data_IF_001112200409
#
_entry.id   IF_001112200409
#
_cell.length_a   1.000
_cell.length_b   1.000
_cell.length_c   1.000
_cell.angle_alpha   90.00
_cell.angle_beta   90.00
_cell.angle_gamma   90.00
#
_symmetry.space_group_name_H-M   'P 1'
#
loop_
_entity.id
_entity.type
_entity.pdbx_description
1 polymer ?
#
# COMPACT_ATOMS: atom_id res chain seq x y z
N UNK A 1 30.84 26.28 18.25
CA UNK A 1 31.25 27.16 16.83
C UNK A 1 33.13 27.59 16.45
N UNK A 2 33.41 28.56 17.59
CA UNK A 2 34.82 28.63 17.29
C UNK A 2 35.26 27.33 16.34
N UNK A 3 35.89 26.66 17.34
CA UNK A 3 36.62 25.65 16.81
C UNK A 3 36.28 25.05 15.47
N UNK A 4 35.44 24.52 15.19
CA UNK A 4 34.70 24.30 14.18
C UNK A 4 34.58 25.00 12.64
N UNK A 5 34.78 25.94 13.01
CA UNK A 5 35.08 27.61 12.12
C UNK A 5 36.40 27.70 11.51
N UNK A 6 37.24 27.23 12.83
CA UNK A 6 38.83 27.38 12.51
C UNK A 6 39.50 26.18 11.94
N UNK A 7 39.07 24.94 12.08
CA UNK A 7 39.13 23.55 11.42
C UNK A 7 38.45 23.92 9.75
N UNK A 8 37.33 24.42 10.12
CA UNK A 8 36.44 24.69 8.39
C UNK A 8 37.58 25.64 7.43
N UNK A 9 37.82 26.40 8.04
CA UNK A 9 38.85 27.75 7.74
C UNK A 9 40.64 27.33 7.67
N UNK A 10 40.62 26.25 7.73
CA UNK A 10 42.15 25.79 7.67
C UNK A 10 41.99 24.54 6.37
N UNK A 11 40.40 23.86 6.14
CA UNK A 11 40.50 23.01 4.86
C UNK A 11 39.95 23.98 4.22
N UNK A 12 39.34 24.99 3.71
CA UNK A 12 39.17 25.90 3.10
C UNK A 12 40.68 26.66 2.32
N UNK A 13 41.28 26.49 3.58
CA UNK A 13 43.05 27.56 3.14
C UNK A 13 43.90 26.42 2.10
N UNK A 14 43.24 25.09 2.51
CA UNK A 14 43.81 24.04 1.48
C UNK A 14 43.34 23.83 0.46
N UNK A 15 42.14 24.11 0.20
CA UNK A 15 41.13 23.94 -1.14
C UNK A 15 42.02 24.80 -2.29
N UNK A 16 42.29 25.73 -1.69
CA UNK A 16 42.84 26.70 -3.14
C UNK A 16 43.57 26.48 -4.24
N UNK A 17 44.34 25.15 -3.90
CA UNK A 17 45.46 24.84 -4.79
C UNK A 17 44.38 23.54 -5.27
N UNK A 18 43.53 23.93 -6.78
CA UNK A 18 43.43 23.17 -7.59
C UNK A 18 44.65 22.49 -8.44
N UNK A 19 44.74 20.97 -7.76
CA UNK A 19 45.80 19.85 -8.18
C UNK A 19 45.74 19.24 -6.77
N UNK A 20 45.01 18.67 -6.77
CA UNK A 20 44.90 17.17 -5.90
C UNK A 20 44.23 16.87 -5.46
N UNK A 21 43.21 16.21 -6.16
CA UNK A 21 41.63 15.73 -5.50
C UNK A 21 41.93 13.91 -5.59
N UNK A 22 43.01 13.50 -5.84
CA UNK A 22 43.65 12.02 -5.93
C UNK A 22 44.19 11.06 -4.40
N UNK A 23 43.99 12.37 -3.35
CA UNK A 23 45.01 12.20 -1.93
C UNK A 23 43.87 11.84 -0.80
N UNK A 24 42.33 12.42 -1.23
CA UNK A 24 41.19 11.51 -0.09
C UNK A 24 40.46 10.03 -0.98
N UNK A 25 40.82 9.31 -1.46
CA UNK A 25 40.79 8.38 -2.06
C UNK A 25 40.88 7.38 -1.19
N UNK A 26 41.54 7.38 -0.17
CA UNK A 26 41.76 6.01 0.82
C UNK A 26 41.10 6.56 2.80
N UNK A 27 40.09 5.72 2.37
CA UNK A 27 39.30 5.20 3.96
C UNK A 27 39.29 6.05 5.20
N UNK A 28 38.53 7.60 4.76
CA UNK A 28 38.65 8.10 6.47
C UNK A 28 37.34 7.76 6.86
N UNK A 29 36.90 6.45 8.10
CA UNK A 29 36.02 6.24 8.80
C UNK A 29 36.09 7.02 9.99
N UNK A 30 34.89 8.32 9.75
CA UNK A 30 34.70 8.79 10.65
C UNK A 30 34.53 8.62 11.88
N UNK A 31 35.12 9.14 13.16
CA UNK A 31 34.73 8.42 14.47
C UNK A 31 33.04 8.12 14.72
N UNK A 32 32.95 7.52 15.51
CA UNK A 32 30.96 7.19 15.89
C UNK A 32 30.75 8.53 16.24
N UNK A 33 31.48 9.32 16.84
CA UNK A 33 30.50 10.49 17.91
C UNK A 33 31.03 12.16 17.10
N UNK A 34 31.27 11.64 15.74
CA UNK A 34 31.11 12.41 14.57
C UNK A 34 29.79 12.97 14.54
N UNK A 35 29.31 14.27 14.63
CA UNK A 35 28.33 15.23 14.55
C UNK A 35 27.45 15.34 13.15
N UNK A 36 27.82 14.88 12.20
CA UNK A 36 27.87 14.33 10.95
C UNK A 36 27.59 12.40 10.47
N UNK A 37 26.79 11.91 10.03
CA UNK A 37 26.68 10.95 9.83
C UNK A 37 26.30 10.30 8.30
N UNK A 38 26.81 9.66 7.45
CA UNK A 38 25.59 8.68 6.59
C UNK A 38 24.43 8.51 7.08
N UNK A 39 23.61 8.15 6.10
CA UNK A 39 22.20 7.75 6.23
C UNK A 39 22.18 6.14 6.47
N UNK A 40 23.41 5.97 6.04
CA UNK A 40 23.50 4.45 5.72
C UNK A 40 24.88 4.34 5.72
N UNK A 41 25.50 3.98 6.70
CA UNK A 41 26.83 3.54 7.26
C UNK A 41 27.93 2.73 6.38
N UNK A 42 26.64 1.49 6.48
CA UNK A 42 27.38 0.11 5.84
C UNK A 42 27.31 0.11 4.20
N UNK A 43 27.07 1.10 3.39
CA UNK A 43 26.71 1.53 2.13
C UNK A 43 28.40 1.52 1.60
N UNK A 44 29.05 0.48 0.71
CA UNK A 44 30.28 0.55 0.09
C UNK A 44 30.24 1.73 -0.97
N UNK A 45 31.24 3.00 -0.55
CA UNK A 45 31.52 3.93 -1.25
C UNK A 45 31.96 3.44 -2.90
N UNK A 46 31.20 4.28 -3.86
CA UNK A 46 32.05 3.73 -5.00
C UNK A 46 32.82 5.08 -5.76
N UNK A 47 33.40 4.76 -6.82
CA UNK A 47 33.95 5.36 -7.73
C UNK A 47 33.63 7.22 -7.84
N UNK A 48 33.63 7.84 -7.25
CA UNK A 48 32.86 9.13 -7.48
C UNK A 48 31.47 9.54 -6.06
N UNK A 49 31.57 8.62 -5.78
CA UNK A 49 30.58 8.99 -4.43
C UNK A 49 30.98 9.96 -3.44
N UNK A 50 30.49 10.77 -2.97
CA UNK A 50 30.83 11.47 -1.27
C UNK A 50 31.42 10.69 -0.34
N UNK A 51 32.26 10.80 -0.08
CA UNK A 51 32.36 9.66 1.27
C UNK A 51 31.81 9.88 2.32
N UNK A 52 30.94 11.44 2.19
CA UNK A 52 30.22 11.71 3.64
C UNK A 52 29.03 11.53 3.73
N UNK A 53 28.07 10.94 2.47
CA UNK A 53 27.13 10.95 2.58
C UNK A 53 26.97 9.61 1.74
N UNK A 54 27.90 9.00 1.42
CA UNK A 54 28.30 7.82 0.29
C UNK A 54 27.73 7.87 -0.98
N UNK A 55 27.41 8.55 -1.52
CA UNK A 55 26.26 9.16 -2.66
C UNK A 55 25.08 9.60 -2.52
N UNK A 56 24.46 9.31 -1.11
CA UNK A 56 23.16 9.57 -0.91
C UNK A 56 22.78 11.00 -0.61
N UNK A 57 23.50 12.28 -0.89
CA UNK A 57 23.28 13.50 -0.65
C UNK A 57 22.67 13.62 0.05
N UNK A 58 22.29 13.48 1.18
CA UNK A 58 21.62 13.49 2.82
C UNK A 58 22.44 13.01 3.98
N UNK A 59 22.76 13.64 5.05
CA UNK A 59 22.86 13.18 6.19
C UNK A 59 22.60 13.13 7.32
N UNK A 60 22.76 12.24 8.07
CA UNK A 60 22.15 12.87 9.75
C UNK A 60 23.02 13.74 10.50
N UNK A 61 22.94 14.78 11.28
CA UNK A 61 23.18 15.96 11.72
C UNK A 61 22.79 15.66 13.48
N UNK A 62 23.97 15.60 14.42
CA UNK A 62 23.32 15.45 15.67
C UNK A 62 23.68 16.95 16.45
N UNK A 63 22.96 17.68 16.88
CA UNK A 63 22.94 18.89 17.31
C UNK A 63 22.21 18.59 18.89
N UNK A 64 22.59 19.32 19.55
CA UNK A 64 22.01 19.37 20.98
C UNK A 64 21.68 17.83 21.61
N UNK A 65 22.21 16.60 21.63
CA UNK A 65 21.15 15.27 21.72
C UNK A 65 20.33 15.43 20.85
N UNK A 66 20.00 15.94 19.30
CA UNK A 66 18.41 16.18 18.85
C UNK A 66 19.25 15.61 16.94
N UNK A 67 18.98 13.85 16.76
CA UNK A 67 18.73 14.43 15.39
C UNK A 67 17.71 14.90 14.70
N UNK A 68 18.56 14.88 13.37
CA UNK A 68 18.35 15.61 12.24
C UNK A 68 18.41 15.46 10.73
N UNK A 69 17.86 15.48 9.72
CA UNK A 69 18.39 15.28 8.48
C UNK A 69 18.97 16.30 7.60
N UNK A 70 19.75 15.95 7.12
CA UNK A 70 20.22 17.41 6.37
C UNK A 70 21.07 17.35 5.26
N UNK A 71 20.92 18.11 4.07
CA UNK A 71 21.28 18.26 2.97
C UNK A 71 23.49 17.84 3.02
N UNK A 72 23.82 17.06 2.29
CA UNK A 72 25.56 17.04 2.12
C UNK A 72 25.40 17.90 1.56
N UNK A 73 26.80 18.38 2.35
CA UNK A 73 27.64 19.24 1.62
C UNK A 73 27.90 19.18 0.06
N UNK A 74 27.91 17.94 -0.14
CA UNK A 74 28.24 17.56 -1.91
C UNK A 74 26.92 17.51 -2.68
N UNK A 75 25.53 18.28 -1.86
CA UNK A 75 24.35 18.52 -2.86
C UNK A 75 24.11 19.47 -2.29
N UNK A 76 24.51 20.53 -2.14
CA UNK A 76 24.36 22.22 -1.94
C UNK A 76 23.28 23.02 -3.01
N UNK A 77 22.60 22.42 -4.15
CA UNK A 77 21.93 23.04 -5.25
C UNK A 77 21.24 22.17 -5.91
N UNK A 78 20.31 21.14 -4.82
CA UNK A 78 19.23 20.52 -5.36
C UNK A 78 18.07 20.84 -4.62
N UNK A 79 17.12 22.07 -4.85
CA UNK A 79 16.07 22.00 -4.13
C UNK A 79 14.89 21.16 -3.52
N UNK A 80 14.97 20.11 -4.72
CA UNK A 80 13.70 19.26 -4.72
C UNK A 80 14.28 18.04 -3.94
N UNK A 81 15.26 17.95 -2.91
CA UNK A 81 15.67 17.07 -1.92
C UNK A 81 14.83 17.83 -0.56
N UNK A 82 14.64 18.68 -0.17
CA UNK A 82 14.62 19.70 0.86
C UNK A 82 13.04 19.72 1.04
N UNK A 83 12.70 19.79 -0.43
CA UNK A 83 10.86 19.41 -0.19
C UNK A 83 10.51 17.98 -0.14
N UNK A 84 10.90 17.03 -0.27
CA UNK A 84 10.73 16.00 -0.38
C UNK A 84 10.94 15.36 0.93
N UNK A 85 12.00 15.87 1.85
CA UNK A 85 12.07 15.81 3.58
C UNK A 85 10.97 16.24 4.59
N UNK A 86 10.79 17.67 3.74
CA UNK A 86 9.40 18.49 4.62
C UNK A 86 8.60 17.50 4.09
N UNK A 87 7.71 17.35 2.81
CA UNK A 87 6.46 16.65 3.10
C UNK A 87 6.84 15.12 3.82
N UNK A 88 7.73 14.21 3.98
CA UNK A 88 8.02 13.60 4.51
C UNK A 88 7.62 13.30 6.28
N UNK A 89 8.51 14.20 6.46
CA UNK A 89 8.26 14.83 7.90
C UNK A 89 6.55 16.00 8.06
N UNK A 90 6.23 16.18 7.24
CA UNK A 90 4.90 16.75 7.37
C UNK A 90 3.63 15.44 7.71
N UNK A 91 3.98 14.50 6.80
CA UNK A 91 3.29 13.11 6.44
C UNK A 91 3.48 12.53 7.71
N UNK A 92 4.78 12.74 8.33
CA UNK A 92 5.05 11.61 9.63
C UNK A 92 3.97 12.11 11.08
N UNK A 93 4.51 13.93 10.93
CA UNK A 93 3.38 14.42 11.98
C UNK A 93 1.64 13.98 12.08
N UNK A 94 1.55 14.34 10.67
CA UNK A 94 0.01 13.81 10.54
C UNK A 94 -0.28 12.89 11.30
N UNK A 95 0.18 11.84 10.57
CA UNK A 95 0.10 10.02 10.99
C UNK A 95 -0.06 10.11 12.80
N UNK A 96 1.24 10.63 12.98
CA UNK A 96 1.06 10.81 14.50
C UNK A 96 -0.31 11.09 15.17
N UNK A 97 -0.52 12.27 14.75
CA UNK A 97 -1.55 13.14 15.61
C UNK A 97 -2.97 12.49 14.68
N UNK A 98 -3.14 11.99 13.67
CA UNK A 98 -4.15 10.72 13.64
C UNK A 98 -3.79 9.35 14.35
N UNK A 99 -3.22 8.98 14.37
CA UNK A 99 -3.01 8.06 15.48
C UNK A 99 -3.27 8.10 17.38
N UNK A 100 -2.81 9.21 17.14
CA UNK A 100 -2.82 10.16 19.04
C UNK A 100 -4.58 10.67 18.95
N UNK A 101 -5.19 11.03 17.30
CA UNK A 101 -6.65 11.09 17.65
C UNK A 101 -7.61 9.74 18.03
N UNK A 102 -7.67 8.66 17.33
CA UNK A 102 -7.81 7.68 17.34
C UNK A 102 -7.72 6.72 18.49
N UNK A 103 -6.56 7.15 19.24
CA UNK A 103 -6.44 6.42 20.56
C UNK A 103 -7.94 7.31 21.56
N UNK A 104 -7.42 8.52 21.43
CA UNK A 104 -8.10 9.36 22.30
C UNK A 104 -9.50 9.22 22.18
N UNK A 105 -9.94 8.87 20.77
CA UNK A 105 -11.41 8.30 20.16
C UNK A 105 -11.71 7.42 20.81
N UNK A 106 -10.42 5.82 20.83
CA UNK A 106 -10.90 4.79 21.69
C UNK A 106 -10.76 3.98 22.98
N UNK A 107 -10.30 5.51 23.92
CA UNK A 107 -10.24 5.08 25.13
C UNK A 107 -11.02 5.99 25.76
N UNK A 108 -12.26 6.64 25.54
CA UNK A 108 -13.60 6.96 26.08
C UNK A 108 -14.46 6.42 26.22
N UNK A 109 -14.66 5.20 25.59
CA UNK A 109 -15.91 4.21 26.24
C UNK A 109 -15.32 3.02 25.34
N UNK A 110 -15.84 1.97 25.97
CA UNK A 110 -15.76 0.52 25.24
C UNK A 110 -16.52 0.00 24.76
N UNK A 111 -16.61 0.25 23.29
CA UNK A 111 -17.50 -0.41 22.47
C UNK A 111 -18.57 -1.75 22.95
N UNK A 112 -17.77 -2.54 23.51
CA UNK A 112 -18.40 -3.53 23.62
C UNK A 112 -19.74 -3.73 24.52
N UNK A 113 -20.40 -2.56 25.11
CA UNK A 113 -21.58 -2.83 26.07
C UNK A 113 -22.19 -1.71 25.36
N UNK A 114 -22.33 -0.62 24.67
CA UNK A 114 -23.45 -0.19 23.92
C UNK A 114 -24.49 -0.63 23.23
N UNK A 115 -25.63 -0.41 23.76
CA UNK A 115 -26.53 -1.56 23.02
C UNK A 115 -27.45 -0.28 22.06
N UNK A 116 -26.81 0.27 21.05
CA UNK A 116 -27.19 0.78 19.58
C UNK A 116 -29.26 0.09 19.36
N UNK A 117 -29.71 1.05 19.54
CA UNK A 117 -31.36 1.03 18.95
C UNK A 117 -32.13 1.64 18.36
N UNK A 118 -32.48 1.38 17.17
CA UNK A 118 -33.37 2.71 15.99
C UNK A 118 -33.80 3.65 16.56
N UNK A 119 -33.73 4.77 15.74
CA UNK A 119 -34.32 5.92 16.25
C UNK A 119 -36.12 5.61 16.55
N UNK A 120 -36.59 5.25 15.45
CA UNK A 120 -37.82 4.78 15.73
C UNK A 120 -38.06 2.91 16.20
N UNK A 121 -37.99 3.15 17.21
CA UNK A 121 -38.27 1.15 18.11
C UNK A 121 -39.85 1.06 17.57
N UNK A 122 -40.80 1.91 17.64
CA UNK A 122 -42.09 1.38 17.42
C UNK A 122 -42.79 1.95 15.81
N UNK A 123 -41.93 1.71 15.17
CA UNK A 123 -41.94 1.93 13.57
C UNK A 123 -41.96 0.77 13.01
N UNK A 124 -43.07 0.18 12.83
CA UNK A 124 -43.02 -1.17 11.86
C UNK A 124 -41.93 -1.41 10.99
N UNK A 125 -41.02 -2.25 11.12
CA UNK A 125 -40.20 -2.80 9.42
C UNK A 125 -40.83 -2.84 8.59
N UNK A 126 -41.19 -2.42 7.61
CA UNK A 126 -41.44 -2.46 6.19
C UNK A 126 -40.38 -4.22 5.49
N UNK A 127 -40.91 -4.65 4.72
CA UNK A 127 -40.35 -6.03 3.52
C UNK A 127 -39.22 -4.85 2.67
N UNK A 128 -37.85 -5.45 3.07
CA UNK A 128 -36.57 -4.56 2.74
C UNK A 128 -36.06 -3.65 3.43
N UNK A 129 -36.27 -3.66 4.92
CA UNK A 129 -35.88 -2.01 5.90
C UNK A 129 -34.80 -3.27 6.91
N UNK A 130 -33.96 -2.43 6.92
CA UNK A 130 -32.78 -2.97 7.78
C UNK A 130 -33.09 -3.39 9.05
N UNK A 131 -33.28 -4.04 9.59
CA UNK A 131 -34.08 -4.42 11.03
C UNK A 131 -33.22 -3.98 12.00
N UNK A 132 -32.03 -3.53 11.91
CA UNK A 132 -31.62 -2.95 12.73
C UNK A 132 -31.83 -1.08 13.18
N UNK A 133 -32.12 -0.76 11.87
CA UNK A 133 -32.51 0.69 12.13
C UNK A 133 -33.82 0.89 11.58
N UNK A 134 -34.87 0.36 11.17
CA UNK A 134 -35.96 0.12 10.32
C UNK A 134 -35.43 1.34 9.42
N UNK A 135 -34.82 1.22 8.56
CA UNK A 135 -34.74 1.60 7.05
C UNK A 135 -34.28 3.08 7.38
N UNK A 136 -34.04 3.52 8.04
CA UNK A 136 -33.49 5.10 8.51
C UNK A 136 -32.59 5.23 8.22
N UNK A 137 -31.35 4.06 8.67
CA UNK A 137 -29.90 4.17 7.94
C UNK A 137 -28.64 4.86 9.23
N UNK A 138 -29.66 5.05 10.48
CA UNK A 138 -29.21 5.70 11.92
C UNK A 138 -29.48 5.06 13.15
N UNK A 139 -28.54 4.83 14.19
CA UNK A 139 -28.67 4.21 15.13
C UNK A 139 -28.41 4.99 16.28
N UNK A 140 -29.16 5.10 17.74
CA UNK A 140 -28.82 5.69 18.62
C UNK A 140 -28.49 4.78 19.89
N UNK A 141 -28.21 5.56 20.81
CA UNK A 141 -27.62 4.89 21.85
C UNK A 141 -27.71 6.39 23.57
N UNK A 142 -28.02 5.87 24.25
CA UNK A 142 -27.78 6.89 25.80
C UNK A 142 -26.44 6.27 26.80
N UNK A 143 -26.19 7.13 26.53
CA UNK A 143 -25.09 6.62 27.60
C UNK A 143 -24.78 7.98 28.49
N UNK A 144 -25.12 7.61 30.17
CA UNK A 144 -25.10 8.21 31.24
C UNK A 144 -25.93 9.55 30.80
N UNK A 145 -27.02 9.14 30.36
CA UNK A 145 -28.21 10.58 29.70
C UNK A 145 -27.95 11.18 28.81
N UNK A 146 -26.84 11.12 27.55
CA UNK A 146 -26.44 11.67 26.81
C UNK A 146 -26.89 10.83 25.52
N UNK A 147 -27.35 11.35 24.47
CA UNK A 147 -28.04 10.40 23.32
C UNK A 147 -26.80 11.02 22.01
N UNK A 148 -25.84 9.52 21.82
CA UNK A 148 -25.01 9.38 21.03
C UNK A 148 -25.94 9.09 19.61
N UNK A 149 -25.26 9.42 18.45
CA UNK A 149 -25.70 8.63 17.37
C UNK A 149 -24.80 7.86 16.41
N UNK A 150 -24.73 7.22 15.78
CA UNK A 150 -24.15 6.83 14.31
C UNK A 150 -25.05 6.22 12.98
N UNK A 151 -24.19 6.24 12.11
CA UNK A 151 -24.49 5.41 11.05
C UNK A 151 -24.78 4.22 11.41
N UNK A 152 -25.59 3.14 10.82
CA UNK A 152 -26.26 1.83 10.78
C UNK A 152 -25.12 1.34 10.01
N UNK A 153 -24.60 -0.15 10.36
CA UNK A 153 -24.10 -0.56 9.27
C UNK A 153 -24.55 -1.34 8.14
N UNK A 154 -26.04 -0.92 8.06
CA UNK A 154 -26.36 -0.85 6.55
C UNK A 154 -26.22 -0.10 5.58
N UNK A 155 -25.95 1.55 6.22
CA UNK A 155 -25.60 2.32 5.26
C UNK A 155 -23.88 1.81 4.52
N UNK A 156 -23.05 1.40 5.47
CA UNK A 156 -21.82 0.92 4.93
C UNK A 156 -22.37 0.09 3.81
N UNK A 157 -22.83 -1.32 4.07
CA UNK A 157 -23.22 -2.05 2.71
C UNK A 157 -23.83 -1.23 1.66
N UNK A 158 -25.09 -0.02 1.83
CA UNK A 158 -25.46 0.35 0.90
C UNK A 158 -24.52 1.16 -0.04
N UNK A 159 -23.88 1.59 0.98
CA UNK A 159 -22.80 2.99 -0.31
C UNK A 159 -21.61 1.53 -0.63
N UNK A 160 -21.27 0.75 -0.09
CA UNK A 160 -20.60 -0.21 -0.69
C UNK A 160 -21.16 -0.89 -2.04
N UNK A 161 -22.40 -1.05 -2.05
CA UNK A 161 -23.27 -1.66 -3.05
C UNK A 161 -23.31 -0.36 -4.58
N UNK A 162 -23.67 0.91 -3.89
CA UNK A 162 -23.26 2.06 -5.00
C UNK A 162 -22.55 2.18 -5.53
N UNK A 163 -21.11 2.06 -4.48
CA UNK A 163 -19.79 2.27 -4.98
C UNK A 163 -19.49 0.87 -5.90
N UNK A 164 -19.81 -0.27 -6.23
CA UNK A 164 -20.16 -1.71 -6.45
C UNK A 164 -20.55 -1.14 -8.20
N UNK A 165 -21.92 -0.52 -8.18
CA UNK A 165 -22.72 -0.04 -9.56
C UNK A 165 -21.71 0.91 -10.31
N UNK A 166 -21.25 1.69 -9.69
CA UNK A 166 -20.55 2.72 -9.74
C UNK A 166 -19.00 2.34 -10.66
N UNK A 167 -18.33 1.46 -10.12
CA UNK A 167 -17.01 0.55 -10.55
C UNK A 167 -16.95 -0.02 -11.82
N UNK A 168 -18.46 -0.85 -12.44
CA UNK A 168 -18.63 -1.47 -13.31
C UNK A 168 -18.04 -2.82 -13.04
N UNK A 169 -18.33 -3.75 -11.79
CA UNK A 169 -17.80 -4.53 -11.23
C UNK A 169 -19.49 -5.41 -10.86
N UNK A 170 -20.21 -5.06 -10.92
CA UNK A 170 -21.88 -5.06 -10.07
C UNK A 170 -21.98 -6.57 -11.23
N UNK A 171 -22.19 -6.94 -12.33
CA UNK A 171 -22.28 -8.29 -12.72
C UNK A 171 -20.78 -9.30 -12.43
N UNK A 172 -19.63 -8.64 -12.07
CA UNK A 172 -18.42 -9.61 -12.26
C UNK A 172 -18.53 -10.28 -10.98
N UNK A 173 -19.39 -9.86 -9.53
CA UNK A 173 -18.99 -9.74 -8.41
C UNK A 173 -20.15 -10.73 -8.40
N UNK A 174 -21.45 -10.93 -9.27
CA UNK A 174 -22.81 -11.83 -8.90
C UNK A 174 -22.53 -13.35 -9.50
N UNK A 175 -21.59 -13.15 -10.77
CA UNK A 175 -20.93 -14.11 -11.74
C UNK A 175 -19.73 -15.17 -10.51
N UNK A 176 -19.01 -14.22 -10.07
CA UNK A 176 -17.81 -14.82 -9.26
C UNK A 176 -17.85 -14.98 -7.99
N UNK A 177 -18.53 -15.92 -7.62
CA UNK A 177 -18.80 -16.44 -6.30
C UNK A 177 -17.98 -17.52 -5.67
N UNK A 178 -17.69 -17.33 -4.38
CA UNK A 178 -17.35 -19.00 -3.86
C UNK A 178 -17.95 -20.44 -4.19
N UNK A 179 -19.21 -20.53 -4.37
CA UNK A 179 -20.49 -20.96 -4.57
C UNK A 179 -19.94 -21.71 -5.88
N UNK A 180 -19.78 -20.46 -6.75
CA UNK A 180 -19.75 -20.87 -8.46
C UNK A 180 -18.42 -21.39 -8.43
N UNK A 181 -16.96 -21.08 -7.55
CA UNK A 181 -15.90 -21.44 -8.02
C UNK A 181 -15.58 -22.86 -7.82
N UNK A 182 -15.52 -23.77 -9.11
CA UNK A 182 -15.60 -25.14 -8.85
C UNK A 182 -14.34 -25.55 -8.59
N UNK A 183 -14.36 -26.95 -7.66
CA UNK A 183 -13.21 -27.47 -7.34
C UNK A 183 -12.97 -28.74 -7.55
N UNK A 184 -12.68 -29.23 -8.15
CA UNK A 184 -12.91 -30.86 -8.97
C UNK A 184 -10.79 -31.11 -8.74
N UNK A 185 -10.33 -30.46 -8.56
CA UNK A 185 -8.52 -30.73 -8.10
C UNK A 185 -8.62 -30.58 -6.52
N UNK A 186 -7.73 -30.84 -6.17
CA UNK A 186 -6.67 -30.84 -4.54
C UNK A 186 -6.26 -29.24 -4.56
N UNK A 187 -5.51 -28.74 -5.67
CA UNK A 187 -5.35 -27.34 -5.62
C UNK A 187 -6.25 -26.59 -5.25
N UNK A 188 -7.47 -26.49 -6.33
CA UNK A 188 -8.38 -25.29 -6.47
C UNK A 188 -9.47 -25.81 -5.15
N UNK A 189 -9.57 -26.88 -4.28
CA UNK A 189 -9.88 -26.80 -2.60
C UNK A 189 -8.85 -25.87 -1.95
N UNK A 190 -7.95 -26.40 -1.88
CA UNK A 190 -6.33 -25.79 -1.15
C UNK A 190 -6.50 -24.07 -1.33
N UNK A 191 -6.76 -23.71 -2.86
CA UNK A 191 -7.05 -22.34 -3.09
C UNK A 191 -8.20 -22.10 -2.38
N UNK A 192 -9.31 -22.36 -2.68
CA UNK A 192 -10.49 -21.74 -1.98
C UNK A 192 -10.49 -21.65 -0.52
N UNK A 193 -9.98 -22.94 -0.32
CA UNK A 193 -9.48 -22.97 1.35
C UNK A 193 -8.81 -21.51 1.92
N UNK A 194 -7.76 -21.66 1.69
CA UNK A 194 -7.08 -20.10 1.43
C UNK A 194 -7.23 -19.26 1.60
N UNK A 195 -8.49 -18.80 0.54
CA UNK A 195 -9.19 -17.57 -0.08
C UNK A 195 -10.55 -17.40 1.41
N UNK A 196 -10.75 -18.15 2.06
CA UNK A 196 -12.24 -18.11 2.66
C UNK A 196 -11.31 -17.85 4.06
N UNK A 197 -10.26 -18.75 4.53
CA UNK A 197 -9.49 -18.21 5.82
C UNK A 197 -8.81 -16.86 5.59
N UNK A 198 -8.36 -16.47 4.50
CA UNK A 198 -7.85 -14.96 4.54
C UNK A 198 -8.77 -13.97 4.25
N UNK A 199 -10.24 -14.12 4.26
CA UNK A 199 -11.25 -13.44 5.20
C UNK A 199 -11.40 -12.61 6.51
N UNK A 200 -10.65 -13.74 7.28
CA UNK A 200 -10.19 -13.28 8.73
C UNK A 200 -9.22 -12.47 8.88
N UNK A 201 -8.30 -12.17 8.02
CA UNK A 201 -7.01 -11.23 7.80
C UNK A 201 -7.35 -10.09 7.92
N UNK A 202 -6.63 -8.96 8.59
CA UNK A 202 -6.52 -7.60 8.54
C UNK A 202 -5.46 -6.45 8.09
N UNK A 203 -4.56 -7.41 8.08
CA UNK A 203 -3.10 -6.81 7.84
C UNK A 203 -2.60 -7.87 6.80
N UNK A 204 -3.14 -8.62 6.24
CA UNK A 204 -2.11 -9.30 5.00
C UNK A 204 -2.76 -8.80 3.62
N UNK A 205 -1.87 -9.34 2.84
CA UNK A 205 -2.44 -9.68 1.23
C UNK A 205 -2.49 -10.67 0.65
N UNK A 206 -3.52 -11.19 -0.20
CA UNK A 206 -3.78 -12.38 -0.89
C UNK A 206 -3.32 -12.15 -2.29
N UNK A 207 -2.85 -12.96 -3.30
CA UNK A 207 -1.67 -13.45 -3.71
C UNK A 207 -2.38 -14.70 -4.63
N UNK A 208 -2.63 -14.61 -6.41
CA UNK A 208 -2.63 -15.90 -7.14
C UNK A 208 -2.03 -15.33 -8.15
N UNK A 209 -0.98 -16.32 -8.52
CA UNK A 209 -0.10 -16.00 -9.66
C UNK A 209 0.40 -16.95 -10.58
N UNK A 210 0.79 -17.29 -11.46
CA UNK A 210 1.22 -17.83 -12.94
C UNK A 210 -0.02 -18.10 -13.34
N UNK A 211 -0.30 -19.41 -13.48
CA UNK A 211 -1.18 -20.59 -15.29
C UNK A 211 -2.53 -19.66 -15.46
N UNK A 212 -2.85 -18.93 -16.99
CA UNK A 212 -3.71 -18.78 -17.31
C UNK A 212 -5.17 -19.84 -17.52
N UNK A 213 -6.22 -18.85 -17.33
CA UNK A 213 -7.18 -19.62 -17.37
C UNK A 213 -7.71 -20.54 -16.21
N UNK A 214 -6.91 -20.62 -14.91
CA UNK A 214 -7.31 -21.54 -13.37
C UNK A 214 -7.95 -20.97 -12.48
N UNK A 215 -8.67 -19.98 -13.13
CA UNK A 215 -10.04 -19.03 -11.83
C UNK A 215 -9.26 -17.80 -10.93
N UNK A 216 -8.26 -17.62 -10.90
CA UNK A 216 -7.59 -16.17 -10.52
C UNK A 216 -8.54 -14.80 -10.32
N UNK A 217 -8.81 -14.43 -11.50
CA UNK A 217 -10.05 -13.48 -11.54
C UNK A 217 -11.15 -14.10 -10.48
N UNK A 218 -11.79 -15.18 -10.86
CA UNK A 218 -12.88 -15.41 -9.80
C UNK A 218 -12.39 -15.58 -8.58
N UNK A 219 -11.19 -16.44 -8.09
CA UNK A 219 -11.31 -16.95 -6.66
C UNK A 219 -11.02 -14.82 -5.97
N UNK A 220 -10.25 -13.69 -6.63
CA UNK A 220 -9.92 -12.65 -6.20
C UNK A 220 -11.30 -11.95 -6.28
N UNK A 221 -11.92 -12.27 -7.17
CA UNK A 221 -13.54 -11.28 -6.85
C UNK A 221 -14.24 -11.95 -5.88
N UNK A 222 -14.53 -13.33 -5.85
CA UNK A 222 -15.30 -13.86 -4.47
C UNK A 222 -15.01 -12.98 -3.18
N UNK A 223 -13.09 -13.22 -3.18
CA UNK A 223 -12.96 -12.43 -1.58
C UNK A 223 -13.41 -11.11 -1.68
N UNK A 224 -13.47 -10.58 -2.82
CA UNK A 224 -14.08 -8.70 -2.78
C UNK A 224 -15.01 -8.65 -2.28
N UNK A 225 -16.23 -9.34 -2.99
CA UNK A 225 -17.05 -9.87 -2.63
C UNK A 225 -17.89 -10.17 -1.63
N UNK A 226 -17.09 -10.68 -0.65
CA UNK A 226 -17.30 -10.94 0.18
C UNK A 226 -16.43 -9.91 1.64
N UNK A 227 -15.47 -8.96 1.19
CA UNK A 227 -15.07 -7.85 2.26
C UNK A 227 -15.77 -6.62 1.98
N UNK A 228 -16.57 -6.52 0.83
CA UNK A 228 -17.82 -5.77 0.63
C UNK A 228 -19.09 -5.95 1.02
N UNK A 229 -19.46 -7.12 1.33
CA UNK A 229 -20.43 -7.89 1.84
C UNK A 229 -20.22 -7.22 3.52
N UNK A 230 -19.02 -7.46 3.94
CA UNK A 230 -18.95 -7.08 5.52
C UNK A 230 -18.75 -4.97 5.30
N UNK A 231 -18.75 -4.52 4.47
CA UNK A 231 -19.51 -3.07 4.54
C UNK A 231 -17.88 -2.52 4.25
N UNK A 232 -16.82 -3.06 4.29
CA UNK A 232 -15.24 -2.46 3.67
C UNK A 232 -15.26 -1.76 2.60
N UNK A 233 -14.27 -0.72 2.69
CA UNK A 233 -13.92 0.32 1.08
C UNK A 233 -13.57 -0.83 0.34
N UNK A 234 -14.39 -1.04 -1.16
CA UNK A 234 -13.45 -1.87 -1.95
C UNK A 234 -13.19 -0.97 -3.53
N UNK A 235 -11.43 -1.40 -3.94
CA UNK A 235 -11.59 -1.02 -5.41
C UNK A 235 -11.37 -2.25 -6.20
N UNK A 236 -11.60 -2.35 -7.53
CA UNK A 236 -11.01 -3.01 -8.28
C UNK A 236 -10.31 -2.56 -9.25
N UNK A 237 -9.43 -2.84 -9.92
CA UNK A 237 -8.40 -2.36 -10.91
C UNK A 237 -8.51 -3.44 -12.00
N UNK A 238 -8.74 -3.52 -13.45
CA UNK A 238 -7.33 -3.60 -14.28
C UNK A 238 -6.25 -3.40 -14.54
N UNK A 239 -4.92 -3.86 -13.97
CA UNK A 239 -3.68 -2.95 -14.35
C UNK A 239 -3.51 -2.39 -15.48
N UNK A 240 -3.64 -3.37 -16.81
CA UNK A 240 -3.21 -2.98 -18.03
C UNK A 240 -4.08 -1.50 -18.73
N UNK A 241 -5.57 -1.26 -17.82
CA UNK A 241 -6.34 -0.39 -17.89
C UNK A 241 -5.68 0.93 -17.19
N UNK A 242 -6.16 0.84 -15.96
CA UNK A 242 -6.00 1.89 -14.99
C UNK A 242 -4.11 2.58 -15.15
N UNK A 243 -3.19 1.34 -15.43
CA UNK A 243 -2.25 1.91 -15.28
C UNK A 243 -1.48 3.21 -16.94
N UNK A 244 -2.70 3.05 -17.91
CA UNK A 244 -2.27 3.84 -19.23
C UNK A 244 -2.78 4.89 -18.61
N UNK A 245 -3.78 5.14 -17.80
CA UNK A 245 -4.79 6.10 -17.53
C UNK A 245 -3.63 7.27 -16.81
N UNK A 246 -3.37 6.44 -15.62
CA UNK A 246 -2.20 7.17 -14.72
C UNK A 246 -1.18 7.56 -14.76
N UNK A 247 -0.75 6.77 -16.19
CA UNK A 247 0.88 7.63 -16.75
C UNK A 247 0.20 8.60 -17.85
N UNK A 248 -1.18 8.54 -17.99
CA UNK A 248 -0.82 9.51 -19.49
C UNK A 248 -1.46 10.82 -18.12
N UNK A 249 -1.67 11.04 -16.81
CA UNK A 249 -1.67 12.03 -16.15
C UNK A 249 -1.09 11.99 -15.19
N UNK A 250 0.53 11.88 -15.39
CA UNK A 250 1.46 12.11 -14.07
C UNK A 250 2.23 13.55 -14.43
N UNK A 251 1.87 14.01 -15.36
CA UNK A 251 2.27 15.54 -15.28
C UNK A 251 1.00 16.53 -14.64
N UNK A 252 -0.07 16.06 -14.42
CA UNK A 252 -1.18 16.67 -14.45
C UNK A 252 -1.30 16.75 -12.70
N UNK A 253 -0.55 17.40 -11.62
CA UNK A 253 -0.81 17.00 -10.33
C UNK A 253 -1.70 16.46 -9.93
N UNK A 254 -2.46 17.23 -9.97
CA UNK A 254 -4.03 17.17 -9.11
C UNK A 254 -4.68 16.71 -9.77
N UNK A 255 -4.92 15.86 -11.31
CA UNK A 255 -5.59 14.49 -11.97
C UNK A 255 -4.97 14.01 -11.48
N UNK A 256 -3.84 13.62 -11.14
CA UNK A 256 -2.83 12.53 -11.07
C UNK A 256 -3.59 12.11 -9.58
N UNK A 257 -2.99 12.72 -8.87
CA UNK A 257 -3.68 12.60 -6.96
C UNK A 257 -4.90 12.20 -6.88
N UNK A 258 -6.02 12.81 -7.44
CA UNK A 258 -7.26 12.33 -7.56
C UNK A 258 -7.63 10.98 -8.51
N UNK A 259 -6.93 10.92 -9.13
CA UNK A 259 -6.80 9.11 -9.65
C UNK A 259 -6.30 8.09 -8.90
N UNK A 260 -5.04 8.41 -8.28
CA UNK A 260 -4.36 7.36 -7.51
C UNK A 260 -4.80 7.43 -6.51
N UNK A 261 -5.21 8.52 -5.29
CA UNK A 261 -5.16 8.38 -4.01
C UNK A 261 -6.55 7.53 -3.62
N UNK A 262 -7.89 6.97 -4.72
CA UNK A 262 -8.52 5.99 -4.02
C UNK A 262 -8.01 5.04 -4.12
N UNK A 263 -6.28 4.59 -4.98
CA UNK A 263 -5.91 3.31 -5.12
C UNK A 263 -4.94 2.84 -3.73
N UNK A 264 -4.69 4.01 -3.04
CA UNK A 264 -3.73 4.34 -2.01
C UNK A 264 -4.36 3.73 -0.57
N UNK A 265 -5.47 4.42 -0.59
CA UNK A 265 -6.11 4.71 0.61
C UNK A 265 -7.55 3.55 0.04
N UNK A 266 -7.72 2.82 -0.26
CA UNK A 266 -8.99 2.16 -0.08
C UNK A 266 -8.84 1.09 0.77
N UNK A 267 -9.38 0.88 1.99
CA UNK A 267 -9.88 -0.42 2.44
C UNK A 267 -8.94 -2.10 2.09
N UNK A 268 -9.68 -1.93 0.77
CA UNK A 268 -9.59 -3.22 0.35
C UNK A 268 -9.05 -3.00 -1.54
N UNK A 269 -8.02 -3.40 -1.83
CA UNK A 269 -7.53 -3.09 -2.67
C UNK A 269 -7.42 -4.21 -3.98
N UNK A 270 -8.24 -4.97 -4.98
CA UNK A 270 -7.69 -5.63 -5.91
C UNK A 270 -7.05 -5.37 -7.25
N UNK A 271 -6.04 -5.54 -7.92
CA UNK A 271 -5.20 -5.44 -9.07
C UNK A 271 -5.50 -6.50 -9.75
N UNK A 272 -6.29 -6.52 -10.68
CA UNK A 272 -5.93 -8.11 -11.62
C UNK A 272 -5.09 -7.46 -12.96
N UNK A 273 -4.84 -8.48 -13.41
CA UNK A 273 -3.79 -8.75 -14.56
C UNK A 273 -2.54 -7.79 -14.11
N UNK A 274 -2.02 -8.17 -12.65
CA UNK A 274 -0.92 -7.15 -12.54
C UNK A 274 0.36 -7.42 -13.07
N UNK A 275 0.91 -6.22 -13.42
CA UNK A 275 2.00 -6.83 -14.49
C UNK A 275 2.02 -7.51 -15.87
N UNK A 276 1.01 -7.68 -16.01
CA UNK A 276 0.42 -8.15 -17.38
C UNK A 276 0.69 -7.15 -18.48
N UNK A 277 1.37 -7.64 -19.46
CA UNK A 277 2.31 -7.13 -20.52
C UNK A 277 2.05 -8.50 -22.07
N UNK A 278 2.13 -7.71 -23.17
CA UNK A 278 2.81 -8.41 -24.04
C UNK A 278 3.63 -9.96 -24.28
N UNK A 279 3.59 -10.97 -24.22
CA UNK A 279 4.08 -11.85 -24.14
C UNK A 279 5.49 -11.85 -24.46
N UNK A 280 6.43 -12.13 -23.12
CA UNK A 280 8.00 -11.96 -23.26
C UNK A 280 8.47 -10.21 -23.15
N UNK A 281 7.41 -9.51 -22.76
CA UNK A 281 7.95 -8.24 -22.74
C UNK A 281 8.09 -7.63 -21.34
N UNK A 282 8.52 -7.12 -20.66
CA UNK A 282 8.74 -6.45 -19.36
C UNK A 282 7.95 -5.24 -18.99
N UNK A 283 7.42 -5.07 -18.06
CA UNK A 283 6.66 -3.60 -17.71
C UNK A 283 7.57 -2.48 -18.05
N UNK A 284 7.21 -1.47 -18.28
CA UNK A 284 7.79 -0.31 -18.97
C UNK A 284 8.49 0.59 -16.97
N UNK A 285 9.42 1.23 -17.39
CA UNK A 285 10.05 1.99 -15.77
C UNK A 285 8.93 2.70 -15.27
N UNK A 286 8.05 3.40 -16.31
CA UNK A 286 6.59 4.34 -15.59
C UNK A 286 5.62 2.96 -15.01
N UNK A 287 5.79 2.00 -15.41
CA UNK A 287 4.66 1.09 -14.95
C UNK A 287 5.21 0.71 -13.35
N UNK A 288 6.66 0.23 -13.71
CA UNK A 288 7.04 -0.46 -12.22
C UNK A 288 7.51 1.11 -11.43
N UNK A 289 7.67 2.24 -11.65
CA UNK A 289 7.51 3.63 -10.86
C UNK A 289 5.96 3.28 -9.96
N UNK A 290 5.23 3.34 -10.76
CA UNK A 290 3.33 3.63 -10.58
C UNK A 290 3.36 2.60 -9.35
N UNK A 291 3.72 1.18 -9.69
CA UNK A 291 3.58 0.36 -9.30
C UNK A 291 3.51 0.18 -7.81
N UNK A 292 5.01 0.89 -7.88
CA UNK A 292 6.32 0.79 -6.04
C UNK A 292 5.08 2.10 -5.41
N UNK A 293 4.84 3.04 -6.30
CA UNK A 293 3.80 4.18 -5.58
C UNK A 293 2.75 3.90 -4.75
N UNK A 294 2.13 2.99 -5.67
CA UNK A 294 0.61 2.27 -5.06
C UNK A 294 1.55 1.34 -3.71
N UNK A 295 2.08 0.35 -3.85
CA UNK A 295 2.26 -0.27 -3.00
C UNK A 295 3.17 -0.18 -2.08
N UNK A 296 4.00 0.61 -2.37
CA UNK A 296 4.70 0.81 -0.77
C UNK A 296 4.14 1.98 -0.02
N UNK A 297 2.82 2.15 -0.46
CA UNK A 297 1.69 3.32 0.44
C UNK A 297 1.67 2.22 0.92
N UNK A 298 0.23 1.30 0.51
CA UNK A 298 -0.31 0.07 1.04
C UNK A 298 0.68 -0.54 1.77
N UNK A 299 1.86 -0.68 1.81
CA UNK A 299 2.93 -1.77 2.64
C UNK A 299 2.97 -1.16 3.85
N UNK A 300 3.48 -0.05 3.92
CA UNK A 300 3.61 0.81 5.24
C UNK A 300 2.20 1.42 6.13
N UNK A 301 1.45 1.28 5.46
CA UNK A 301 -0.18 1.60 5.99
C UNK A 301 -0.74 -0.31 5.96
N UNK A 302 0.28 -0.48 7.19
CA UNK A 302 -0.29 -2.16 6.78
C UNK A 302 -1.76 -2.78 7.30
N UNK A 303 -2.65 -1.83 7.98
CA UNK A 303 -4.03 -1.96 7.82
C UNK A 303 -5.02 -2.44 6.50
N UNK A 304 -3.97 -1.81 5.26
CA UNK A 304 -4.59 -1.60 3.94
C UNK A 304 -4.80 -3.33 2.92
N UNK A 305 -5.39 -3.99 2.57
CA UNK A 305 -5.53 -5.10 2.28
C UNK A 305 -5.15 -4.84 0.64
N UNK A 306 -4.39 -6.24 0.27
CA UNK A 306 -4.35 -5.79 -1.27
C UNK A 306 -4.53 -7.05 -2.16
N UNK A 307 -5.38 -7.20 -3.04
CA UNK A 307 -5.48 -8.60 -3.55
C UNK A 307 -4.49 -8.52 -4.68
N UNK A 308 -3.60 -8.94 -4.98
CA UNK A 308 -3.96 -9.63 -6.67
C UNK A 308 -3.87 -11.01 -7.22
N UNK A 309 -3.81 -10.90 -8.74
CA UNK A 309 -3.95 -12.12 -9.78
C UNK A 309 -3.25 -11.75 -10.63
N UNK A 310 -2.20 -12.28 -11.68
CA UNK A 310 -1.53 -12.20 -12.35
C UNK A 310 -1.15 -13.54 -12.70
N UNK A 311 -0.42 -13.34 -14.46
CA UNK A 311 0.25 -14.70 -15.01
C UNK A 311 0.94 -15.13 -14.59
N UNK A 312 2.12 -13.89 -13.37
CA UNK A 312 3.50 -14.04 -12.94
C UNK A 312 4.17 -14.81 -11.80
N UNK A 313 4.76 -15.45 -11.35
CA UNK A 313 4.91 -15.83 -10.22
C UNK A 313 5.39 -14.77 -8.92
N UNK A 314 5.49 -15.20 -7.43
CA UNK A 314 5.86 -13.69 -7.19
C UNK A 314 7.76 -14.07 -7.41
N UNK A 315 8.22 -14.83 -7.44
CA UNK A 315 9.70 -14.48 -8.04
C UNK A 315 10.23 -13.76 -9.28
N UNK A 316 8.85 -14.16 -10.35
CA UNK A 316 8.66 -13.10 -11.92
C UNK A 316 8.98 -11.13 -11.36
N UNK A 317 7.82 -11.56 -10.43
CA UNK A 317 7.75 -9.95 -9.69
C UNK A 317 8.75 -9.45 -9.30
N UNK A 318 9.52 -10.32 -8.10
CA UNK A 318 11.48 -9.46 -7.77
C UNK A 318 11.78 -10.08 -8.86
N UNK A 319 12.00 -10.58 -9.96
CA UNK A 319 13.02 -10.31 -11.03
C UNK A 319 12.52 -8.98 -11.46
N UNK A 320 11.26 -8.67 -11.57
CA UNK A 320 10.71 -6.86 -12.40
C UNK A 320 11.59 -6.16 -11.77
N UNK A 321 11.25 -6.05 -10.24
CA UNK A 321 11.75 -5.32 -9.27
C UNK A 321 11.86 -5.86 -7.82
N UNK A 322 12.94 -5.97 -7.12
CA UNK A 322 13.15 -6.69 -5.89
C UNK A 322 12.11 -6.46 -4.58
N UNK A 323 12.13 -4.41 -4.83
CA UNK A 323 11.41 -3.93 -3.83
C UNK A 323 9.84 -4.37 -3.88
N UNK A 324 9.31 -3.96 -4.91
CA UNK A 324 7.81 -5.03 -4.89
C UNK A 324 7.63 -5.98 -4.97
N UNK A 325 8.53 -6.88 -5.11
CA UNK A 325 8.23 -8.08 -5.22
C UNK A 325 8.81 -8.66 -3.62
N UNK A 326 9.72 -8.12 -2.81
CA UNK A 326 9.85 -8.53 -1.56
C UNK A 326 8.69 -8.06 -0.45
N UNK A 327 8.55 -7.09 -1.12
CA UNK A 327 6.49 -6.52 -0.20
C UNK A 327 5.77 -7.39 -0.42
N UNK A 328 5.45 -7.78 -1.61
CA UNK A 328 4.34 -8.42 -1.73
C UNK A 328 4.69 -10.24 -1.06
N UNK A 329 5.79 -10.54 -1.42
CA UNK A 329 6.07 -11.98 -0.84
C UNK A 329 6.17 -11.69 0.87
N UNK A 330 6.34 -10.52 1.39
CA UNK A 330 6.17 -10.66 2.98
C UNK A 330 5.04 -10.27 3.65
N UNK A 331 4.27 -9.75 2.39
CA UNK A 331 2.67 -9.52 2.71
C UNK A 331 1.82 -10.46 2.63
N UNK A 332 2.13 -11.27 2.00
CA UNK A 332 1.42 -12.46 0.90
C UNK A 332 1.78 -13.60 1.80
N UNK A 333 2.85 -13.81 3.06
CA UNK A 333 2.90 -15.42 4.03
C UNK A 333 1.83 -15.34 4.73
N UNK A 334 1.47 -16.82 3.91
CA UNK A 334 0.42 -17.45 3.82
C UNK A 334 -0.34 -17.66 2.98
N UNK A 335 -0.91 -16.49 2.69
CA UNK A 335 -1.72 -16.50 1.08
C UNK A 335 -0.84 -16.11 -0.04
N UNK A 336 0.14 -16.66 -0.46
CA UNK A 336 0.36 -16.75 -1.77
C UNK A 336 0.04 -18.03 -2.17
N UNK A 337 -0.55 -18.03 -3.33
CA UNK A 337 -0.85 -19.29 -3.83
C UNK A 337 -0.36 -18.99 -5.65
N UNK A 338 0.63 -20.09 -5.74
CA UNK A 338 1.43 -20.30 -7.35
C UNK A 338 0.70 -21.07 -8.09
N UNK A 339 -0.03 -21.02 -9.00
CA UNK A 339 -0.31 -22.23 -10.02
C UNK A 339 0.47 -22.51 -10.95
N UNK A 340 1.31 -23.75 -11.06
CA UNK A 340 2.31 -23.88 -12.02
C UNK A 340 1.59 -24.36 -13.63
N UNK A 341 2.21 -24.21 -14.55
CA UNK A 341 1.33 -24.34 -16.03
C UNK A 341 1.19 -25.99 -16.03
N UNK A 342 0.54 -26.00 -16.47
CA UNK A 342 -0.56 -27.50 -16.93
C UNK A 342 -1.39 -27.60 -17.66
N UNK A 343 -1.18 -28.24 -18.49
CA UNK A 343 -2.09 -28.20 -20.00
C UNK A 343 -3.74 -28.06 -19.52
N UNK A 344 -3.67 -29.19 -18.36
CA UNK A 344 -5.43 -29.33 -17.88
C UNK A 344 -6.03 -28.59 -16.68
N UNK A 345 -5.28 -27.47 -16.48
CA UNK A 345 -5.29 -26.50 -15.55
C UNK A 345 -5.82 -25.40 -16.35
N UNK A 346 -6.41 -25.29 -17.45
CA UNK A 346 -6.99 -23.70 -18.03
C UNK A 346 -8.29 -24.48 -18.15
N UNK A 347 -9.27 -23.74 -17.25
CA UNK A 347 -10.37 -24.28 -17.79
C UNK A 347 -11.46 -23.91 -18.80
N UNK A 348 -10.72 -22.55 -19.31
CA UNK A 348 -11.51 -22.14 -20.17
C UNK A 348 -11.34 -23.33 -21.82
N UNK A 349 -10.37 -24.24 -21.64
CA UNK A 349 -10.22 -24.83 -22.36
C UNK A 349 -10.50 -26.34 -22.81
N UNK A 350 -11.37 -26.84 -21.20
CA UNK A 350 -11.97 -27.78 -21.22
C UNK A 350 -13.18 -28.08 -22.28
N UNK A 351 -12.73 -29.49 -22.82
CA UNK A 351 -13.95 -29.85 -23.72
C UNK A 351 -15.53 -30.09 -23.15
N UNK A 352 -16.11 -29.58 -23.50
CA UNK A 352 -18.16 -29.65 -22.63
C UNK A 352 -18.08 -30.50 -22.70
N UNK A 353 -18.15 -31.65 -21.30
CA UNK A 353 -19.16 -32.82 -21.59
C UNK A 353 -20.64 -33.01 -21.99
#
# INVERSE_FOLDING_TARGET
MQQVMEIMEQLQKQSKNHKSMETYSKGVDFPSDFPIQPIHPDKPIKEGDCPICRGDGIVKVFENGIQHYASCICNKHNEQLGKAVEIVERIRKRQKEYQEQREYESHTYDEKEIKYMPIHPDKAIKEGDCPICGGVGIVRAVINGVEYMRNCICIKKQIAIQQLKKSGIAESIEKYTFDKFQTPQEWQRRLKQKALNFLKEENKWFFVGGQVGCGKTHICTAILAEFLKKGMSVRYIIWTNEIVRLKANKMDDENYQRMISPLLTTKVLYIDDFFKTEQGKRPSEADIRTAFEIINYRYVNSNLITIFSTEKTVDDIIDIDEAIGSRIHEKTKGYRNVILKDEGRNWRLREEK
#
